data_IF_519368842245
#
_entry.id   IF_519368842245
#
_cell.length_a   1.000
_cell.length_b   1.000
_cell.length_c   1.000
_cell.angle_alpha   90.00
_cell.angle_beta   90.00
_cell.angle_gamma   90.00
#
_symmetry.space_group_name_H-M   'P 1'
#
loop_
_entity.id
_entity.type
_entity.pdbx_description
1 polymer ?
#
# COMPACT_ATOMS: atom_id res chain seq x y z
N UNK A 1 28.64 5.44 -6.06
CA UNK A 1 26.73 4.90 -7.10
C UNK A 1 25.66 5.08 -6.66
N UNK A 2 24.46 4.53 -7.48
CA UNK A 2 23.01 4.47 -7.03
C UNK A 2 22.51 3.26 -6.81
N UNK A 3 22.08 3.13 -5.24
CA UNK A 3 22.34 1.82 -4.99
C UNK A 3 20.72 1.62 -5.20
N UNK A 4 19.62 2.40 -5.09
CA UNK A 4 18.65 1.88 -6.01
C UNK A 4 18.52 1.21 -7.32
N UNK A 5 19.18 1.48 -7.84
CA UNK A 5 19.90 0.51 -8.78
C UNK A 5 19.85 -1.14 -8.95
N UNK A 6 19.84 -1.29 -7.51
CA UNK A 6 20.39 -2.88 -7.23
C UNK A 6 19.13 -3.57 -7.61
N UNK A 7 18.71 -4.17 -8.44
CA UNK A 7 17.84 -5.62 -8.35
C UNK A 7 17.43 -5.93 -6.82
N UNK A 8 16.11 -5.83 -6.17
CA UNK A 8 15.20 -6.20 -5.65
C UNK A 8 14.84 -7.20 -5.40
N UNK A 9 14.57 -7.98 -4.42
CA UNK A 9 13.42 -9.67 -4.05
C UNK A 9 13.09 -9.54 -3.05
N UNK A 10 11.75 -10.01 -3.52
CA UNK A 10 11.16 -9.68 -1.55
C UNK A 10 10.75 -11.36 -1.40
N UNK A 11 11.13 -12.13 -0.51
CA UNK A 11 10.62 -13.37 -0.05
C UNK A 11 9.40 -13.20 0.99
N UNK A 12 8.60 -14.19 0.71
CA UNK A 12 7.22 -14.46 0.84
C UNK A 12 7.26 -15.75 1.68
N UNK A 13 7.41 -15.79 2.84
CA UNK A 13 7.55 -16.91 3.60
C UNK A 13 6.00 -17.65 4.90
N UNK A 14 5.43 -18.24 4.70
CA UNK A 14 4.03 -18.27 5.27
C UNK A 14 4.35 -19.44 6.69
N UNK A 15 4.17 -19.48 7.83
CA UNK A 15 4.28 -19.89 8.96
C UNK A 15 3.29 -20.91 9.35
N UNK A 16 3.67 -22.31 9.50
CA UNK A 16 2.86 -23.47 9.62
C UNK A 16 1.41 -23.32 10.47
N UNK A 17 1.69 -22.21 11.48
CA UNK A 17 -0.11 -22.05 12.16
C UNK A 17 -0.16 -20.69 11.28
N UNK A 18 -0.49 -20.45 10.53
CA UNK A 18 -0.96 -18.78 9.71
C UNK A 18 -3.09 -19.80 9.40
N UNK A 19 -3.26 -18.82 9.88
CA UNK A 19 -4.70 -19.45 9.68
C UNK A 19 -5.38 -19.36 7.77
N UNK A 20 -5.90 -20.28 7.74
CA UNK A 20 -6.90 -19.97 5.94
C UNK A 20 -6.93 -18.69 5.80
N UNK A 21 -7.79 -17.94 6.55
CA UNK A 21 -8.05 -16.22 6.48
C UNK A 21 -7.38 -15.55 5.99
N UNK A 22 -6.27 -15.52 7.03
CA UNK A 22 -4.86 -14.85 6.84
C UNK A 22 -4.10 -14.84 5.84
N UNK A 23 -4.21 -16.38 5.12
CA UNK A 23 -3.08 -16.45 4.51
C UNK A 23 -3.70 -16.10 2.87
N UNK A 24 -5.11 -16.17 2.90
CA UNK A 24 -6.11 -15.33 1.89
C UNK A 24 -5.80 -13.85 1.54
N UNK A 25 -6.07 -13.50 2.98
CA UNK A 25 -5.68 -11.85 2.86
C UNK A 25 -4.44 -11.48 2.64
N UNK A 26 -3.15 -12.82 2.74
CA UNK A 26 -1.72 -11.54 2.27
C UNK A 26 -2.23 -12.08 0.83
N UNK A 27 -2.32 -13.00 0.09
CA UNK A 27 -2.90 -12.96 -1.16
C UNK A 27 -3.45 -12.14 -2.05
N UNK A 28 -4.57 -11.65 -1.83
CA UNK A 28 -5.53 -11.26 -1.97
C UNK A 28 -4.76 -9.54 -2.10
N UNK A 29 -3.93 -9.02 -1.13
CA UNK A 29 -2.68 -7.82 -0.92
C UNK A 29 -1.90 -8.04 -2.02
N UNK A 30 -1.05 -8.88 -2.07
CA UNK A 30 -0.35 -9.02 -3.09
C UNK A 30 -0.79 -9.20 -4.23
N UNK A 31 -1.89 -9.87 -4.89
CA UNK A 31 -2.76 -9.53 -5.72
C UNK A 31 -2.89 -7.97 -6.28
N UNK A 32 -3.61 -7.32 -5.28
CA UNK A 32 -4.15 -5.94 -5.02
C UNK A 32 -2.43 -5.27 -5.55
N UNK A 33 -1.18 -5.34 -5.16
CA UNK A 33 -0.03 -4.96 -5.34
C UNK A 33 0.14 -5.04 -6.63
N UNK A 34 -0.05 -6.60 -7.19
CA UNK A 34 0.47 -6.86 -8.80
C UNK A 34 -0.37 -5.79 -9.75
N UNK A 35 -2.27 -5.82 -9.38
CA UNK A 35 -2.34 -4.90 -10.23
C UNK A 35 -2.74 -3.07 -10.06
N UNK A 36 -2.41 -2.90 -9.00
CA UNK A 36 -2.01 -1.37 -8.63
C UNK A 36 -1.11 -1.00 -8.30
N UNK A 37 0.05 -1.40 -7.89
CA UNK A 37 0.50 -0.89 -6.84
C UNK A 37 1.30 0.47 -7.94
N UNK A 38 1.87 0.23 -9.27
CA UNK A 38 2.29 1.39 -9.94
C UNK A 38 1.71 2.48 -9.61
N UNK A 39 0.38 2.63 -9.24
CA UNK A 39 -0.14 3.64 -9.15
C UNK A 39 0.06 4.99 -7.39
N UNK A 40 0.30 3.79 -6.96
CA UNK A 40 0.82 4.67 -5.30
C UNK A 40 2.20 4.96 -5.44
N UNK A 41 3.28 4.55 -6.62
CA UNK A 41 4.03 5.45 -6.55
C UNK A 41 4.80 6.93 -6.42
N UNK A 42 3.26 7.78 -7.09
CA UNK A 42 3.62 9.06 -7.05
C UNK A 42 3.50 10.05 -5.54
N UNK A 43 2.81 8.58 -4.56
CA UNK A 43 2.87 8.82 -2.93
C UNK A 43 4.77 9.15 -2.42
N UNK A 44 5.25 8.67 -3.10
CA UNK A 44 6.59 8.26 -2.66
C UNK A 44 7.49 9.08 -3.20
N UNK A 45 8.60 9.58 -2.25
CA UNK A 45 9.53 9.81 -3.14
C UNK A 45 11.00 8.87 -3.01
N UNK A 46 11.37 8.63 -3.83
CA UNK A 46 12.62 7.70 -4.02
C UNK A 46 14.12 8.41 -4.08
N UNK A 47 14.77 8.07 -2.78
CA UNK A 47 16.45 8.46 -3.29
C UNK A 47 17.13 7.36 -3.83
N UNK A 48 17.69 7.93 -4.88
CA UNK A 48 18.45 6.73 -5.92
C UNK A 48 19.78 6.84 -5.47
N UNK A 49 20.24 7.44 -4.52
CA UNK A 49 21.78 7.29 -3.80
C UNK A 49 21.62 6.67 -2.72
N UNK A 50 20.63 6.15 -2.15
CA UNK A 50 20.11 5.27 -1.01
C UNK A 50 19.52 4.13 -1.02
N UNK A 51 18.04 4.48 -2.13
CA UNK A 51 17.82 3.21 -2.05
C UNK A 51 16.29 3.35 -1.30
N UNK A 52 15.96 4.41 -0.78
CA UNK A 52 15.37 4.69 0.30
C UNK A 52 13.94 5.41 -0.23
N UNK A 53 12.76 4.20 0.23
CA UNK A 53 11.04 5.12 -0.28
C UNK A 53 11.01 5.82 1.25
N UNK A 54 10.66 7.20 0.97
CA UNK A 54 9.97 7.97 1.73
C UNK A 54 8.46 8.46 1.39
N UNK A 55 7.27 8.15 2.22
CA UNK A 55 6.13 8.63 2.15
C UNK A 55 5.47 10.34 2.10
N UNK A 56 5.03 10.95 0.97
CA UNK A 56 4.90 12.51 0.92
C UNK A 56 3.40 12.25 1.60
N UNK A 57 3.64 13.03 2.45
CA UNK A 57 1.75 13.29 3.29
C UNK A 57 1.17 13.94 2.41
N UNK A 58 1.72 15.03 1.77
CA UNK A 58 1.03 15.94 0.83
C UNK A 58 0.44 15.74 -0.48
N UNK A 59 1.02 14.71 -0.67
CA UNK A 59 0.53 13.69 -1.80
C UNK A 59 -0.99 13.86 -1.64
N UNK A 60 -1.38 12.79 -0.75
CA UNK A 60 -2.85 12.10 -0.21
C UNK A 60 -2.97 13.15 0.44
N UNK A 61 -3.43 14.23 1.00
CA UNK A 61 -4.09 15.87 1.02
C UNK A 61 -4.16 16.01 -0.09
N UNK A 62 -3.61 15.87 -1.57
CA UNK A 62 -4.14 16.85 -2.81
C UNK A 62 -5.63 15.30 -3.12
N UNK A 63 -5.28 14.43 -2.74
CA UNK A 63 -6.35 12.71 -3.32
C UNK A 63 -7.62 13.40 -2.45
N UNK A 64 -7.16 13.49 -0.78
CA UNK A 64 -8.49 13.79 0.20
C UNK A 64 -9.26 14.80 0.13
N UNK A 65 -9.02 16.19 -0.60
CA UNK A 65 -9.77 17.78 -0.77
C UNK A 65 -10.15 16.92 -2.06
N UNK A 66 -10.18 16.10 -2.69
CA UNK A 66 -11.31 15.91 -3.80
C UNK A 66 -12.24 15.09 -3.60
N UNK A 67 -12.16 14.43 -2.14
CA UNK A 67 -12.98 13.60 -1.65
C UNK A 67 -13.95 14.87 -0.55
N UNK A 68 -14.78 15.62 -1.21
CA UNK A 68 -15.73 15.97 0.44
C UNK A 68 -16.36 15.27 1.05
N UNK A 69 -16.02 14.35 1.44
CA UNK A 69 -16.98 14.21 2.54
C UNK A 69 -16.17 12.76 3.78
N UNK A 70 -15.76 13.43 5.04
CA UNK A 70 -15.56 12.63 6.10
C UNK A 70 -14.82 10.95 6.13
N UNK A 71 -13.47 11.13 6.09
CA UNK A 71 -12.86 10.19 6.72
C UNK A 71 -11.79 10.73 8.23
N UNK A 72 -12.97 11.09 9.20
CA UNK A 72 -12.29 11.19 10.67
C UNK A 72 -11.54 10.23 10.92
N UNK A 73 -10.52 10.15 10.87
CA UNK A 73 -9.42 9.17 11.63
C UNK A 73 -9.86 8.99 13.31
N UNK A 74 -10.99 8.23 13.52
CA UNK A 74 -11.58 7.37 14.47
C UNK A 74 -11.60 5.89 14.84
N UNK A 75 -10.44 5.45 14.98
CA UNK A 75 -10.52 4.04 15.11
C UNK A 75 -11.11 3.93 16.29
N UNK A 76 -12.80 2.67 16.54
CA UNK A 76 -13.38 2.23 17.00
C UNK A 76 -13.11 1.53 18.39
N UNK A 77 -13.36 1.83 19.50
CA UNK A 77 -12.47 0.90 20.39
C UNK A 77 -13.39 -0.05 20.43
N UNK A 78 -12.53 -1.67 20.57
CA UNK A 78 -13.50 -2.94 20.56
C UNK A 78 -14.42 -3.51 21.35
N UNK A 79 -15.17 -4.15 21.09
CA UNK A 79 -16.00 -5.15 22.48
C UNK A 79 -15.65 -6.31 21.74
N UNK A 80 -15.56 -7.17 23.18
CA UNK A 80 -15.32 -8.37 22.82
C UNK A 80 -16.48 -9.07 22.85
N UNK A 81 -16.05 -10.57 21.51
CA UNK A 81 -16.59 -11.96 21.45
C UNK A 81 -16.45 -12.44 20.18
N UNK A 82 -15.68 -13.30 19.92
CA UNK A 82 -14.72 -13.93 18.99
C UNK A 82 -13.49 -13.46 18.17
N UNK A 83 -12.99 -13.80 18.54
CA UNK A 83 -11.52 -12.87 17.85
C UNK A 83 -11.26 -13.33 16.20
N UNK A 84 -11.99 -14.54 15.99
CA UNK A 84 -11.49 -14.46 14.33
C UNK A 84 -12.64 -13.82 13.61
N UNK A 85 -13.60 -13.50 14.13
CA UNK A 85 -14.73 -12.58 12.91
C UNK A 85 -14.21 -11.25 12.67
N UNK A 86 -13.38 -10.86 14.08
CA UNK A 86 -12.95 -9.30 14.52
C UNK A 86 -11.55 -9.16 13.64
N UNK A 87 -10.54 -10.38 13.60
CA UNK A 87 -9.62 -10.40 12.51
C UNK A 87 -10.35 -10.19 11.09
N UNK A 88 -11.08 -11.44 11.02
CA UNK A 88 -11.69 -11.12 9.41
C UNK A 88 -12.17 -10.10 8.52
N UNK A 89 -12.86 -8.94 9.60
CA UNK A 89 -13.82 -8.05 9.56
C UNK A 89 -12.50 -7.15 9.69
N UNK A 90 -11.64 -7.24 9.95
CA UNK A 90 -9.90 -5.98 9.64
C UNK A 90 -10.00 -6.08 8.18
N UNK A 91 -9.64 -7.83 7.95
CA UNK A 91 -8.95 -7.72 6.49
C UNK A 91 -9.79 -7.22 5.29
N UNK A 92 -10.75 -7.68 5.67
CA UNK A 92 -12.20 -6.92 4.53
C UNK A 92 -11.85 -5.76 4.80
N UNK A 93 -11.70 -4.84 5.54
CA UNK A 93 -11.77 -3.49 5.60
C UNK A 93 -10.56 -3.01 4.93
N UNK A 94 -9.20 -3.62 5.48
CA UNK A 94 -8.02 -2.98 4.72
C UNK A 94 -7.90 -3.10 3.03
N UNK A 95 -8.51 -4.21 2.53
CA UNK A 95 -8.76 -4.86 1.15
C UNK A 95 -9.38 -3.61 0.69
N UNK A 96 -10.99 -3.35 1.01
CA UNK A 96 -11.89 -2.21 0.63
C UNK A 96 -11.33 -0.76 0.30
N UNK A 97 -10.61 -0.39 1.68
CA UNK A 97 -9.82 1.11 1.87
C UNK A 97 -8.60 1.05 0.75
N UNK A 98 -8.05 -0.04 0.72
CA UNK A 98 -6.82 0.28 -0.38
C UNK A 98 -7.25 -0.30 -2.29
N UNK A 99 -8.24 -1.06 -1.84
CA UNK A 99 -8.98 -0.30 -3.64
C UNK A 99 -9.44 0.92 -3.71
N UNK A 100 -10.39 1.59 -2.59
CA UNK A 100 -10.87 2.45 -2.51
C UNK A 100 -9.91 3.63 -3.19
N UNK A 101 -8.42 3.71 -2.41
CA UNK A 101 -7.34 4.58 -2.81
C UNK A 101 -7.15 4.75 -4.24
N UNK A 102 -6.90 3.20 -4.71
CA UNK A 102 -6.40 2.95 -5.98
C UNK A 102 -7.29 3.21 -7.02
N UNK A 103 -8.83 3.66 -6.96
CA UNK A 103 -9.82 3.93 -7.95
C UNK A 103 -9.62 5.74 -7.68
N UNK A 104 -8.83 5.94 -6.62
CA UNK A 104 -8.89 7.97 -6.94
C UNK A 104 -7.60 8.37 -7.77
N UNK A 105 -6.44 7.27 -7.50
CA UNK A 105 -5.26 7.32 -7.99
C UNK A 105 -5.48 7.34 -10.09
N UNK A 106 -4.69 7.70 -10.17
CA UNK A 106 -4.48 7.64 -11.88
C UNK A 106 -3.84 6.13 -12.22
N UNK A 107 -4.34 5.62 -13.06
CA UNK A 107 -4.03 4.28 -13.91
C UNK A 107 -2.32 4.01 -14.23
N UNK A 108 -2.02 4.92 -14.70
CA UNK A 108 -0.79 5.14 -15.47
C UNK A 108 -0.34 6.45 -14.51
N UNK A 109 0.66 6.83 -13.87
CA UNK A 109 0.88 7.82 -13.18
C UNK A 109 2.49 8.17 -14.80
N UNK A 110 2.67 9.47 -14.42
CA UNK A 110 3.92 10.01 -15.20
C UNK A 110 5.22 9.38 -14.95
N UNK A 111 5.80 9.07 -15.77
CA UNK A 111 7.18 8.34 -15.38
C UNK A 111 7.98 9.50 -14.10
N UNK A 112 8.94 8.29 -13.53
CA UNK A 112 9.47 9.27 -13.00
C UNK A 112 11.05 9.82 -13.12
N UNK A 113 11.70 11.09 -12.92
CA UNK A 113 12.72 11.51 -13.14
C UNK A 113 13.32 10.55 -12.99
N UNK A 114 14.31 9.84 -13.47
CA UNK A 114 15.63 9.56 -13.66
C UNK A 114 17.19 10.19 -13.47
N UNK A 115 17.53 10.18 -12.53
CA UNK A 115 19.01 11.56 -12.29
C UNK A 115 19.76 11.18 -13.53
N UNK A 116 20.39 12.12 -14.12
CA UNK A 116 21.54 12.08 -15.54
C UNK A 116 22.50 11.31 -14.73
N UNK A 117 23.05 10.51 -15.65
CA UNK A 117 24.44 9.48 -15.49
C UNK A 117 23.82 8.27 -14.70
N UNK A 118 22.54 7.59 -14.85
CA UNK A 118 21.72 6.50 -15.06
C UNK A 118 21.03 6.13 -16.38
N UNK A 119 21.90 4.99 -16.73
CA UNK A 119 21.57 4.68 -18.52
C UNK A 119 20.71 3.02 -18.15
#
# INVERSE_FOLDING_TARGET
GYNGLKPGWTRVSFSYYISYEEFEFILAAIEFIAIYGQRFLPLYRFNWKTGDWTFRKSAIGSIVKGSHERAGGDFPPSPSSSNTSLVERKYVSYLQNAKLVAKNLQKFPAARRVPAGVD
#
